data_IF_156061231986
#
_entry.id   IF_156061231986
#
_cell.length_a   1.000
_cell.length_b   1.000
_cell.length_c   1.000
_cell.angle_alpha   90.00
_cell.angle_beta   90.00
_cell.angle_gamma   90.00
#
_symmetry.space_group_name_H-M   'P 1'
#
loop_
_entity.id
_entity.type
_entity.pdbx_description
1 polymer ?
#
# COMPACT_ATOMS: atom_id res chain seq x y z
N UNK A 1 7.70 5.69 -5.04
CA UNK A 1 9.22 5.82 -5.99
C UNK A 1 9.62 5.40 -7.05
N UNK A 2 10.72 6.03 -7.87
CA UNK A 2 10.87 5.38 -8.98
C UNK A 2 11.73 4.62 -9.34
N UNK A 3 11.59 3.41 -9.97
CA UNK A 3 12.84 2.36 -9.60
C UNK A 3 13.55 2.69 -10.63
N UNK A 4 13.37 3.47 -11.83
CA UNK A 4 14.81 3.21 -12.73
C UNK A 4 14.90 5.17 -13.20
N UNK A 5 15.88 5.53 -13.86
CA UNK A 5 16.21 6.44 -14.23
C UNK A 5 16.64 6.25 -16.00
N UNK A 6 15.60 6.61 -16.80
CA UNK A 6 15.91 6.72 -18.53
C UNK A 6 15.63 8.21 -18.87
N UNK A 7 15.94 8.04 -20.45
CA UNK A 7 15.58 9.37 -21.17
C UNK A 7 14.67 9.55 -21.07
N UNK A 8 13.95 11.18 -21.06
CA UNK A 8 13.23 11.74 -21.48
C UNK A 8 12.83 11.88 -22.52
N UNK A 9 10.97 11.80 -23.16
CA UNK A 9 10.60 11.77 -23.77
C UNK A 9 10.35 13.47 -24.31
N UNK A 10 10.90 13.60 -25.98
CA UNK A 10 10.50 15.39 -26.10
C UNK A 10 9.87 15.19 -27.64
N UNK A 11 8.85 16.40 -27.54
CA UNK A 11 8.36 17.13 -28.42
C UNK A 11 8.63 18.70 -29.00
N UNK A 12 9.01 18.51 -29.90
CA UNK A 12 8.77 20.14 -30.28
C UNK A 12 7.08 20.79 -30.71
N UNK A 13 6.34 21.44 -30.26
CA UNK A 13 5.21 21.98 -30.18
C UNK A 13 5.35 23.34 -31.07
N UNK A 14 6.47 24.40 -31.19
CA UNK A 14 6.80 25.43 -31.75
C UNK A 14 7.76 25.89 -31.68
N UNK A 15 8.39 26.60 -32.57
CA UNK A 15 9.82 27.29 -32.61
C UNK A 15 10.28 27.86 -31.14
N UNK A 16 10.88 27.64 -30.93
CA UNK A 16 11.50 27.60 -29.07
C UNK A 16 10.32 27.26 -28.11
N UNK A 17 9.26 26.53 -28.05
CA UNK A 17 8.82 25.28 -27.26
C UNK A 17 8.75 24.36 -27.64
N UNK A 18 9.04 23.15 -26.65
CA UNK A 18 8.81 21.78 -26.57
C UNK A 18 8.69 21.51 -25.40
N UNK A 19 7.49 20.34 -25.19
CA UNK A 19 6.65 19.57 -24.45
C UNK A 19 8.12 18.50 -24.21
N UNK A 20 8.31 17.89 -22.80
CA UNK A 20 9.08 16.90 -21.79
C UNK A 20 8.13 16.35 -21.20
N UNK A 21 8.50 14.85 -21.44
CA UNK A 21 7.92 13.88 -20.29
C UNK A 21 8.60 14.56 -19.05
N UNK A 22 7.66 14.59 -18.08
CA UNK A 22 8.16 14.43 -16.34
C UNK A 22 8.92 13.26 -16.26
N UNK A 23 8.53 12.12 -16.37
CA UNK A 23 9.47 10.56 -16.69
C UNK A 23 10.41 10.42 -17.74
N UNK A 24 11.37 9.83 -17.61
CA UNK A 24 12.22 9.31 -18.37
C UNK A 24 11.64 7.60 -18.73
N UNK A 25 11.66 7.27 -20.08
CA UNK A 25 11.45 5.80 -20.15
C UNK A 25 10.68 6.03 -21.31
N UNK A 26 10.39 4.20 -21.63
CA UNK A 26 10.26 4.04 -23.58
C UNK A 26 8.31 4.72 -23.05
N UNK A 27 7.49 4.55 -21.64
CA UNK A 27 6.51 5.12 -21.96
C UNK A 27 5.76 6.60 -22.05
N UNK A 28 7.09 7.29 -22.11
CA UNK A 28 7.36 8.83 -22.23
C UNK A 28 6.87 8.68 -24.17
N UNK A 29 7.40 7.89 -24.49
CA UNK A 29 6.63 8.09 -25.82
C UNK A 29 5.24 7.92 -26.59
N UNK A 30 4.42 7.51 -25.61
CA UNK A 30 3.01 7.21 -25.91
C UNK A 30 2.23 8.28 -25.60
N UNK A 31 2.96 9.83 -24.85
CA UNK A 31 2.39 11.01 -24.39
C UNK A 31 1.95 11.98 -25.76
N UNK A 32 0.95 12.37 -26.29
CA UNK A 32 0.68 13.01 -27.62
C UNK A 32 0.25 14.47 -26.80
N UNK A 33 0.73 15.23 -27.46
CA UNK A 33 0.40 16.83 -26.97
C UNK A 33 -0.14 17.09 -28.33
N UNK A 34 -1.26 18.20 -28.04
CA UNK A 34 -1.77 18.55 -29.36
C UNK A 34 -2.71 20.37 -28.61
N UNK A 35 -1.88 21.37 -29.58
CA UNK A 35 -2.51 22.80 -29.32
C UNK A 35 -2.83 23.20 -30.24
N UNK A 36 -4.67 23.73 -29.90
CA UNK A 36 -5.57 23.62 -30.97
C UNK A 36 -5.70 25.60 -30.34
N UNK A 37 -6.10 26.68 -31.86
CA UNK A 37 -6.31 27.83 -31.71
C UNK A 37 -5.14 28.54 -32.82
N UNK A 38 -5.60 29.43 -33.23
CA UNK A 38 -5.31 30.35 -34.11
C UNK A 38 -4.33 31.79 -33.49
N UNK A 39 -4.69 32.02 -32.16
CA UNK A 39 -4.59 33.17 -31.17
C UNK A 39 -4.43 32.96 -29.88
N UNK A 40 -4.12 33.28 -29.25
CA UNK A 40 -3.95 32.94 -27.54
C UNK A 40 -5.50 33.75 -27.11
N UNK A 41 -6.55 32.87 -26.10
CA UNK A 41 -5.96 31.17 -25.29
C UNK A 41 -5.88 30.34 -26.69
N UNK A 42 -4.74 29.77 -26.31
CA UNK A 42 -4.95 28.42 -26.87
C UNK A 42 -5.66 27.04 -25.76
N UNK A 43 -5.47 25.99 -26.85
CA UNK A 43 -6.81 24.71 -25.66
C UNK A 43 -5.10 23.51 -26.22
N UNK A 44 -4.30 23.49 -24.71
CA UNK A 44 -3.30 22.26 -25.02
C UNK A 44 -4.20 21.22 -24.29
N UNK A 45 -3.94 20.18 -24.63
CA UNK A 45 -4.82 18.47 -24.59
C UNK A 45 -2.91 17.70 -24.22
N UNK A 46 -2.76 17.38 -23.53
CA UNK A 46 -2.44 16.04 -23.07
C UNK A 46 -2.82 14.63 -23.09
N UNK A 47 -2.99 13.70 -24.36
CA UNK A 47 -3.11 12.60 -23.87
C UNK A 47 -2.27 11.34 -23.83
N UNK A 48 -2.34 10.47 -23.09
CA UNK A 48 -2.23 8.95 -22.93
C UNK A 48 -2.28 7.88 -23.89
N UNK A 49 -1.34 7.33 -24.72
CA UNK A 49 -2.08 6.07 -25.58
C UNK A 49 -3.40 6.76 -25.98
N UNK A 50 -3.36 8.04 -26.83
CA UNK A 50 -4.76 8.73 -27.39
C UNK A 50 -5.85 8.60 -26.37
N UNK A 51 -5.87 8.38 -25.22
CA UNK A 51 -6.92 8.94 -24.25
C UNK A 51 -6.64 10.40 -23.59
N UNK A 52 -7.08 11.14 -23.92
CA UNK A 52 -7.14 12.51 -23.18
C UNK A 52 -7.27 12.20 -21.40
N UNK A 53 -5.92 13.05 -20.95
CA UNK A 53 -5.49 13.12 -19.23
C UNK A 53 -5.84 14.33 -18.75
N UNK A 54 -5.23 15.21 -19.59
CA UNK A 54 -5.82 16.54 -18.95
C UNK A 54 -5.89 17.80 -20.31
N UNK A 55 -6.71 18.86 -20.13
CA UNK A 55 -6.72 19.76 -20.73
C UNK A 55 -7.09 21.17 -20.58
N UNK A 56 -6.07 22.46 -20.73
CA UNK A 56 -5.83 23.45 -20.36
C UNK A 56 -5.98 24.60 -21.37
N UNK A 57 -6.73 25.36 -20.97
CA UNK A 57 -6.61 27.02 -21.98
C UNK A 57 -5.48 27.81 -21.35
N UNK A 58 -4.46 28.17 -22.10
CA UNK A 58 -3.29 28.71 -21.91
C UNK A 58 -2.77 29.85 -22.60
N UNK A 59 -2.08 31.39 -22.21
CA UNK A 59 -2.04 32.57 -23.25
C UNK A 59 -0.68 31.97 -23.39
N UNK A 60 0.15 31.28 -22.73
CA UNK A 60 1.73 31.66 -22.63
C UNK A 60 2.31 29.86 -22.11
N UNK A 61 3.45 29.65 -22.53
CA UNK A 61 3.86 28.23 -21.76
C UNK A 61 4.05 28.55 -20.42
N UNK A 62 4.02 29.86 -19.40
CA UNK A 62 4.21 30.00 -17.99
C UNK A 62 2.81 29.84 -17.49
N UNK A 63 1.52 30.18 -18.37
CA UNK A 63 0.54 29.35 -17.44
C UNK A 63 -0.28 28.37 -17.58
N UNK A 64 1.23 26.93 -18.23
CA UNK A 64 1.28 25.47 -17.63
C UNK A 64 0.97 24.92 -16.80
N UNK A 65 0.13 24.55 -16.19
CA UNK A 65 0.28 23.63 -14.86
C UNK A 65 1.00 22.71 -14.37
N UNK A 66 1.72 22.04 -14.34
CA UNK A 66 2.30 20.96 -14.48
C UNK A 66 1.20 19.56 -14.53
N UNK A 67 0.93 18.58 -15.64
CA UNK A 67 -0.16 17.49 -14.87
C UNK A 67 0.36 16.55 -14.70
N UNK A 68 1.72 16.11 -14.23
CA UNK A 68 2.03 14.76 -13.85
C UNK A 68 3.04 13.90 -15.04
N UNK A 69 2.57 14.49 -16.26
CA UNK A 69 2.69 13.47 -17.87
C UNK A 69 3.74 14.83 -18.31
N UNK A 70 3.92 15.95 -18.64
CA UNK A 70 4.61 16.62 -19.31
C UNK A 70 4.76 17.99 -18.36
N UNK A 71 5.87 18.66 -18.84
CA UNK A 71 6.49 19.96 -18.81
C UNK A 71 6.57 20.55 -19.76
N UNK A 72 6.29 22.24 -19.82
CA UNK A 72 6.64 23.18 -21.15
C UNK A 72 8.45 23.70 -20.99
N UNK A 73 8.65 23.71 -21.87
CA UNK A 73 9.91 24.52 -22.00
C UNK A 73 10.39 25.23 -23.05
N UNK A 74 11.03 26.58 -23.10
CA UNK A 74 11.47 27.19 -23.89
C UNK A 74 10.83 28.70 -23.45
N UNK A 75 11.07 29.85 -24.74
CA UNK A 75 10.85 31.03 -24.49
C UNK A 75 10.41 31.50 -25.83
N UNK A 76 9.46 30.32 -26.67
CA UNK A 76 8.75 30.55 -28.05
C UNK A 76 7.52 30.73 -27.73
N UNK A 77 6.35 31.39 -28.95
CA UNK A 77 5.01 31.66 -28.99
C UNK A 77 4.48 30.15 -28.82
N UNK A 78 3.62 29.76 -28.47
CA UNK A 78 2.54 28.48 -29.03
C UNK A 78 2.24 28.93 -30.24
N UNK A 79 1.74 27.88 -31.02
CA UNK A 79 1.49 27.63 -32.27
C UNK A 79 0.53 26.43 -32.28
N UNK A 80 -0.77 26.50 -33.20
CA UNK A 80 -1.23 25.03 -33.70
C UNK A 80 -0.09 23.59 -33.69
N UNK A 81 -0.35 22.92 -33.03
CA UNK A 81 0.25 21.18 -33.33
C UNK A 81 -0.25 20.19 -32.93
N UNK A 82 0.07 19.96 -33.50
CA UNK A 82 -0.23 17.74 -32.89
C UNK A 82 0.78 17.16 -32.85
N UNK A 83 1.18 16.04 -31.70
CA UNK A 83 2.67 15.42 -32.07
C UNK A 83 2.29 14.63 -31.15
N UNK A 84 3.17 13.57 -30.63
CA UNK A 84 3.57 12.33 -30.25
C UNK A 84 5.00 12.53 -29.45
N UNK A 85 5.43 12.76 -28.02
CA UNK A 85 6.72 12.61 -27.86
C UNK A 85 7.64 11.50 -28.04
N UNK A 86 8.66 11.49 -28.50
CA UNK A 86 9.86 10.89 -28.82
C UNK A 86 11.60 10.48 -27.77
N UNK A 87 11.56 9.94 -28.34
CA UNK A 87 13.12 9.47 -27.60
C UNK A 87 13.10 9.12 -26.00
N UNK A 88 12.03 9.08 -25.43
CA UNK A 88 11.93 7.76 -24.73
C UNK A 88 13.08 6.98 -24.53
N UNK A 89 13.61 6.76 -23.66
CA UNK A 89 14.43 5.62 -23.18
C UNK A 89 14.65 4.85 -21.76
N UNK A 90 14.05 3.57 -21.38
CA UNK A 90 14.36 3.00 -20.59
C UNK A 90 15.88 2.97 -20.03
N UNK A 91 16.03 3.06 -18.84
CA UNK A 91 17.36 2.81 -17.82
C UNK A 91 18.15 1.67 -17.91
N UNK A 92 19.32 1.89 -18.05
CA UNK A 92 19.78 0.17 -17.53
C UNK A 92 19.39 -0.67 -16.51
N UNK A 93 18.71 -0.22 -15.24
CA UNK A 93 19.09 -0.47 -14.32
C UNK A 93 18.06 -1.72 -14.39
N UNK A 94 18.68 -3.33 -13.72
CA UNK A 94 17.49 -4.13 -13.71
C UNK A 94 16.32 -3.90 -12.98
N UNK A 95 15.45 -4.83 -13.10
CA UNK A 95 13.86 -4.32 -12.34
C UNK A 95 15.02 -4.60 -10.14
N UNK A 96 15.45 -5.77 -10.14
CA UNK A 96 16.25 -6.22 -9.16
C UNK A 96 17.35 -5.48 -8.57
N UNK A 97 17.77 -4.54 -9.34
CA UNK A 97 18.92 -3.76 -9.19
C UNK A 97 18.55 -2.43 -8.40
N UNK A 98 16.77 -2.04 -9.20
CA UNK A 98 15.87 -0.92 -9.18
C UNK A 98 15.31 -1.64 -7.44
N UNK A 99 14.61 -2.63 -7.28
CA UNK A 99 14.12 -2.60 -6.17
C UNK A 99 14.95 -2.83 -4.70
N UNK A 100 16.61 -3.21 -5.17
CA UNK A 100 17.74 -3.30 -4.06
C UNK A 100 17.84 -1.64 -3.42
N UNK A 101 17.95 -0.54 -4.58
CA UNK A 101 18.24 0.19 -4.23
C UNK A 101 17.22 1.35 -3.43
N UNK A 102 15.56 0.65 -4.00
CA UNK A 102 14.71 1.41 -2.94
C UNK A 102 14.27 0.94 -1.79
N UNK A 103 14.70 -0.40 -1.51
CA UNK A 103 14.70 -1.07 -0.45
C UNK A 103 15.91 -0.16 0.82
N UNK A 104 16.65 0.14 0.35
CA UNK A 104 17.99 0.94 0.93
C UNK A 104 17.60 1.59 1.52
N UNK A 105 17.08 2.87 0.37
CA UNK A 105 16.39 3.62 1.37
C UNK A 105 15.15 3.48 2.49
N UNK A 106 14.30 2.93 2.52
CA UNK A 106 13.30 2.88 3.27
C UNK A 106 13.55 2.99 4.59
N UNK A 107 14.63 2.51 5.03
CA UNK A 107 14.27 2.61 6.84
C UNK A 107 14.39 3.59 7.23
N UNK A 108 14.59 5.19 6.19
CA UNK A 108 15.15 6.75 6.96
C UNK A 108 13.28 6.82 6.29
N UNK A 109 12.39 6.26 5.78
CA UNK A 109 11.25 6.82 5.75
C UNK A 109 10.04 6.18 6.98
N UNK A 110 9.40 6.52 6.46
CA UNK A 110 8.13 6.50 7.56
C UNK A 110 7.04 5.67 6.04
N UNK A 111 6.77 4.57 6.61
CA UNK A 111 5.62 3.69 6.00
C UNK A 111 4.58 2.55 6.57
N UNK A 112 3.52 2.17 6.23
CA UNK A 112 3.51 1.11 6.55
C UNK A 112 2.77 -0.08 5.67
N UNK A 113 3.12 -0.10 4.48
CA UNK A 113 2.48 -0.85 3.05
C UNK A 113 3.52 -0.26 2.31
N UNK A 114 4.28 -1.41 1.96
CA UNK A 114 4.74 -1.64 0.45
C UNK A 114 3.94 -2.41 -0.62
N UNK A 115 3.35 -1.78 -1.95
CA UNK A 115 3.36 -2.59 -3.16
C UNK A 115 4.33 -2.60 -3.85
N UNK A 116 4.48 -4.52 -4.05
CA UNK A 116 5.24 -4.17 -5.72
C UNK A 116 4.46 -5.02 -6.43
N UNK A 117 4.70 -3.84 -7.72
CA UNK A 117 3.97 -4.18 -9.45
C UNK A 117 4.72 -4.36 -9.96
N UNK A 118 5.73 -5.04 -10.00
CA UNK A 118 6.44 -5.69 -10.90
C UNK A 118 6.38 -7.32 -10.81
N UNK A 119 6.71 -8.20 -12.03
CA UNK A 119 6.82 -9.52 -11.86
C UNK A 119 8.02 -10.22 -11.62
N UNK A 120 9.55 -9.59 -11.73
CA UNK A 120 10.54 -10.26 -11.26
C UNK A 120 10.49 -10.63 -10.07
N UNK A 121 10.54 -12.07 -10.02
CA UNK A 121 10.48 -13.24 -8.58
C UNK A 121 11.72 -12.61 -7.93
N UNK A 122 13.04 -12.39 -8.33
CA UNK A 122 14.04 -12.11 -7.41
C UNK A 122 13.75 -10.94 -6.29
N UNK A 123 12.78 -9.41 -7.13
CA UNK A 123 12.92 -8.54 -6.86
C UNK A 123 11.60 -8.66 -5.63
N UNK A 124 10.53 -9.48 -5.47
CA UNK A 124 9.24 -9.71 -5.19
C UNK A 124 9.94 -10.29 -3.68
N UNK A 125 10.67 -11.03 -4.29
CA UNK A 125 11.34 -12.49 -2.75
C UNK A 125 12.08 -11.03 -1.90
N UNK A 126 12.98 -10.29 -2.76
CA UNK A 126 13.38 -9.49 -1.11
C UNK A 126 12.65 -8.31 -0.95
N UNK A 127 11.84 -7.94 -1.70
CA UNK A 127 10.89 -7.42 -0.80
C UNK A 127 10.05 -7.86 0.37
N UNK A 128 9.68 -9.23 -0.09
CA UNK A 128 9.13 -9.96 0.99
C UNK A 128 10.36 -10.45 2.09
N UNK A 129 11.53 -10.38 2.16
CA UNK A 129 12.26 -10.81 3.15
C UNK A 129 12.82 -9.58 3.53
N UNK A 130 12.77 -8.42 3.37
CA UNK A 130 13.12 -6.92 3.72
C UNK A 130 12.20 -7.02 5.09
N UNK A 131 10.70 -6.94 4.03
CA UNK A 131 9.48 -6.26 5.32
C UNK A 131 9.52 -7.46 6.48
N UNK A 132 9.76 -8.67 6.09
CA UNK A 132 9.88 -9.42 7.48
C UNK A 132 11.02 -9.38 8.33
N UNK A 133 12.22 -9.02 7.58
CA UNK A 133 13.43 -8.58 8.81
C UNK A 133 12.85 -7.34 9.78
N UNK A 134 12.03 -6.18 9.01
CA UNK A 134 11.63 -4.98 9.86
C UNK A 134 10.96 -5.05 10.42
N UNK A 135 10.01 -6.26 10.28
CA UNK A 135 9.24 -6.82 11.60
C UNK A 135 9.89 -7.34 12.23
N UNK A 136 11.00 -8.13 12.64
CA UNK A 136 11.68 -8.98 13.26
C UNK A 136 12.77 -7.40 14.11
N UNK A 137 12.97 -6.70 13.62
CA UNK A 137 13.53 -5.74 14.27
C UNK A 137 12.41 -4.23 14.96
N UNK A 138 11.11 -5.04 15.07
CA UNK A 138 9.76 -4.35 15.57
C UNK A 138 9.01 -3.19 15.03
N UNK A 139 9.63 -3.10 13.59
CA UNK A 139 8.59 -1.87 12.86
C UNK A 139 7.73 -2.57 11.83
N UNK A 140 6.50 -2.34 12.62
CA UNK A 140 5.40 -2.89 12.23
C UNK A 140 4.60 -2.58 10.42
N UNK A 141 5.68 -3.18 9.75
CA UNK A 141 5.24 -2.45 8.27
C UNK A 141 4.65 -4.20 7.75
N UNK A 142 3.76 -4.17 6.22
CA UNK A 142 3.45 -4.86 5.46
C UNK A 142 3.74 -4.93 3.91
N UNK A 143 3.85 -5.77 2.96
CA UNK A 143 3.96 -5.82 1.67
C UNK A 143 2.71 -6.39 1.08
N UNK A 144 2.23 -6.27 -0.31
CA UNK A 144 1.39 -6.48 -0.80
C UNK A 144 2.11 -6.83 -2.37
N UNK A 145 2.06 -8.05 -2.61
CA UNK A 145 2.78 -8.51 -3.51
C UNK A 145 1.61 -9.92 -4.64
N UNK A 146 2.20 -9.80 -5.46
CA UNK A 146 1.58 -10.57 -6.74
C UNK A 146 1.91 -12.19 -6.95
N UNK A 147 1.46 -13.44 -7.07
CA UNK A 147 2.32 -14.01 -6.64
C UNK A 147 2.73 -15.05 -6.02
N UNK A 148 3.54 -16.29 -6.46
CA UNK A 148 4.44 -17.16 -5.29
C UNK A 148 3.95 -17.33 -4.01
N UNK A 149 4.10 -18.48 -3.30
CA UNK A 149 3.90 -19.31 -2.03
C UNK A 149 4.57 -19.05 -0.95
N UNK A 150 3.49 -18.00 -0.32
CA UNK A 150 3.76 -16.93 0.73
C UNK A 150 2.96 -17.79 2.37
N UNK A 151 3.57 -18.14 3.16
CA UNK A 151 2.54 -18.66 4.74
C UNK A 151 3.02 -17.00 6.03
N UNK A 152 2.80 -15.86 5.46
CA UNK A 152 3.25 -15.06 6.66
C UNK A 152 1.84 -13.97 6.97
N UNK A 153 2.03 -13.48 7.83
CA UNK A 153 1.31 -11.93 8.35
C UNK A 153 1.79 -10.91 7.92
N UNK A 154 3.39 -10.86 7.45
CA UNK A 154 3.75 -9.56 6.67
C UNK A 154 2.84 -9.42 5.69
N UNK A 155 2.83 -10.20 4.69
CA UNK A 155 2.60 -10.43 3.01
C UNK A 155 1.35 -10.75 2.88
N UNK A 156 0.73 -9.93 2.03
CA UNK A 156 -0.79 -9.58 1.18
C UNK A 156 -0.29 -10.30 -0.07
N UNK A 157 -1.21 -11.62 -0.43
CA UNK A 157 -0.59 -11.76 -1.72
C UNK A 157 -2.33 -12.00 -2.62
N UNK A 158 -2.00 -10.77 -3.13
CA UNK A 158 -2.96 -9.85 -4.37
C UNK A 158 -2.76 -10.64 -5.50
N UNK A 159 -3.88 -11.29 -6.15
CA UNK A 159 -3.72 -12.15 -6.97
C UNK A 159 -4.69 -12.22 -8.45
N UNK A 160 -5.69 -11.04 -8.66
CA UNK A 160 -6.54 -10.55 -9.57
C UNK A 160 -6.42 -9.16 -9.76
N UNK A 161 -6.61 -8.70 -10.90
CA UNK A 161 -6.41 -7.47 -11.41
C UNK A 161 -7.85 -6.78 -11.84
N UNK A 162 -7.77 -5.77 -12.76
CA UNK A 162 -9.32 -5.44 -13.00
C UNK A 162 -8.68 -4.42 -14.19
N UNK A 163 -9.73 -3.89 -14.54
CA UNK A 163 -10.02 -3.21 -15.37
C UNK A 163 -11.02 -2.03 -15.14
N UNK A 164 -9.96 -0.59 -15.53
CA UNK A 164 -10.76 0.76 -15.62
C UNK A 164 -11.63 1.09 -17.13
N UNK A 165 -11.98 2.00 -17.21
CA UNK A 165 -12.70 2.60 -18.52
C UNK A 165 -11.51 2.48 -19.86
N UNK A 166 -9.59 3.11 -18.89
CA UNK A 166 -9.45 3.07 -20.60
C UNK A 166 -7.77 2.44 -19.96
N UNK A 167 -7.85 1.38 -19.10
CA UNK A 167 -6.63 0.58 -18.84
C UNK A 167 -6.85 -0.65 -18.43
N UNK A 168 -6.08 -1.75 -18.30
CA UNK A 168 -6.61 -3.19 -17.99
C UNK A 168 -4.97 -3.27 -16.80
N UNK A 169 -5.20 -3.79 -15.28
CA UNK A 169 -4.11 -3.77 -14.86
C UNK A 169 -4.06 -5.05 -14.79
N UNK A 170 -2.88 -5.71 -14.72
CA UNK A 170 -2.58 -7.04 -14.42
C UNK A 170 -2.26 -7.17 -12.67
N UNK A 171 -2.56 -8.45 -12.06
CA UNK A 171 -2.23 -8.49 -10.89
C UNK A 171 -1.27 -8.17 -10.08
N UNK A 172 0.01 -7.95 -10.52
CA UNK A 172 1.03 -7.34 -10.32
C UNK A 172 0.49 -6.14 -10.07
N UNK A 173 -0.21 -5.23 -10.97
CA UNK A 173 -0.20 -3.47 -11.05
C UNK A 173 -1.58 -3.39 -10.37
N UNK A 174 -2.36 -4.15 -9.87
CA UNK A 174 -3.26 -4.12 -8.51
C UNK A 174 -2.73 -4.07 -7.50
N UNK A 175 -1.67 -4.58 -7.31
CA UNK A 175 -1.13 -4.23 -5.87
C UNK A 175 -0.74 -3.17 -4.89
N UNK A 176 -0.42 -2.00 -6.05
CA UNK A 176 -1.18 -0.88 -5.61
C UNK A 176 -2.15 -0.37 -5.36
N UNK A 177 -3.45 -0.63 -5.73
CA UNK A 177 -4.54 -0.24 -5.09
C UNK A 177 -4.98 -1.28 -4.20
N UNK A 178 -4.46 -2.07 -4.26
CA UNK A 178 -4.89 -3.41 -2.58
C UNK A 178 -3.84 -2.45 -1.38
N UNK A 179 -3.02 -2.08 -1.97
CA UNK A 179 -1.40 -1.34 -1.10
C UNK A 179 -2.62 0.33 -0.21
N UNK A 180 -3.40 0.65 -1.60
CA UNK A 180 -3.96 1.92 -0.69
C UNK A 180 -4.93 1.46 0.20
N UNK A 181 -5.57 0.33 -0.80
CA UNK A 181 -6.93 0.17 0.28
C UNK A 181 -6.42 0.05 1.51
N UNK A 182 -5.30 -1.00 2.01
CA UNK A 182 -4.76 -1.63 2.79
C UNK A 182 -4.52 -0.19 3.86
N UNK A 183 -3.49 0.63 3.02
CA UNK A 183 -3.40 2.16 4.09
C UNK A 183 -4.57 2.97 4.73
N UNK A 184 -5.07 2.74 4.03
CA UNK A 184 -6.09 3.67 4.41
C UNK A 184 -7.50 3.23 5.27
N UNK A 185 -7.55 1.88 5.29
CA UNK A 185 -8.23 1.40 6.25
C UNK A 185 -7.95 1.13 7.54
N UNK A 186 -8.72 2.02 8.69
CA UNK A 186 -8.15 2.28 10.50
C UNK A 186 -8.15 0.40 11.10
N UNK A 187 -8.19 0.88 12.17
CA UNK A 187 -8.29 -0.34 13.02
C UNK A 187 -9.78 -0.68 13.84
N UNK A 188 -10.67 0.23 13.25
CA UNK A 188 -11.73 0.71 13.44
C UNK A 188 -12.93 -0.52 12.23
N UNK A 189 -12.61 -0.83 11.11
CA UNK A 189 -12.63 -1.95 10.21
C UNK A 189 -11.63 -2.20 9.37
N UNK A 190 -12.51 -3.33 8.82
CA UNK A 190 -11.99 -4.03 7.82
C UNK A 190 -11.84 -3.59 6.62
N UNK A 191 -10.68 -4.17 6.02
CA UNK A 191 -11.18 -4.03 4.21
C UNK A 191 -12.16 -5.16 2.90
N UNK A 192 -12.27 -5.86 3.65
CA UNK A 192 -13.38 -6.89 3.84
C UNK A 192 -14.48 -6.07 2.97
N UNK A 193 -15.01 -6.33 1.55
CA UNK A 193 -15.87 -5.73 0.76
C UNK A 193 -16.16 -4.46 0.33
N UNK A 194 -14.96 -3.71 0.84
CA UNK A 194 -14.04 -2.02 0.57
C UNK A 194 -14.68 -2.11 -1.11
N UNK A 195 -15.00 -1.03 -1.54
CA UNK A 195 -15.51 -1.28 -2.94
C UNK A 195 -14.05 -0.55 -3.66
N UNK A 196 -13.94 -0.96 -4.78
CA UNK A 196 -12.66 -0.75 -5.61
C UNK A 196 -13.14 0.57 -6.53
N UNK A 197 -13.26 1.78 -6.62
CA UNK A 197 -13.93 2.98 -7.58
C UNK A 197 -13.08 3.01 -8.36
N UNK A 198 -13.97 2.98 -9.82
CA UNK A 198 -13.97 3.17 -10.79
C UNK A 198 -12.96 1.53 -11.58
N UNK A 199 -13.25 1.02 -10.99
CA UNK A 199 -12.85 -0.43 -11.57
C UNK A 199 -14.42 -0.63 -12.33
N UNK A 200 -14.15 -1.44 -13.72
CA UNK A 200 -15.21 -1.74 -14.48
C UNK A 200 -15.42 -3.10 -14.38
N UNK A 201 -14.10 -4.14 -13.95
CA UNK A 201 -14.54 -5.73 -13.78
C UNK A 201 -13.19 -5.67 -13.12
N UNK A 202 -13.32 -7.58 -12.87
CA UNK A 202 -12.00 -7.82 -12.56
C UNK A 202 -11.70 -8.94 -13.41
N UNK A 203 -10.25 -9.09 -13.23
CA UNK A 203 -9.53 -10.04 -14.04
C UNK A 203 -8.63 -11.16 -13.33
N UNK A 204 -8.61 -12.33 -13.31
CA UNK A 204 -9.62 -12.97 -14.29
C UNK A 204 -10.63 -13.04 -12.95
N UNK A 205 -12.41 -13.30 -13.75
CA UNK A 205 -13.26 -13.54 -13.25
C UNK A 205 -13.62 -15.02 -12.31
N UNK A 206 -13.14 -15.29 -11.29
CA UNK A 206 -13.54 -16.74 -10.46
C UNK A 206 -14.56 -16.80 -9.97
N UNK A 207 -14.82 -18.30 -9.99
CA UNK A 207 -15.55 -19.23 -9.77
C UNK A 207 -15.85 -19.09 -8.30
N UNK A 208 -17.15 -19.26 -7.37
CA UNK A 208 -17.06 -19.31 -6.25
C UNK A 208 -15.93 -20.68 -5.35
N UNK A 209 -15.95 -21.63 -6.02
CA UNK A 209 -15.58 -22.62 -5.89
C UNK A 209 -13.54 -22.56 -5.57
N UNK A 210 -13.01 -21.65 -6.79
CA UNK A 210 -11.84 -21.06 -6.70
C UNK A 210 -11.63 -19.99 -6.09
N UNK A 211 -12.64 -19.21 -5.89
CA UNK A 211 -12.39 -17.91 -4.92
C UNK A 211 -11.77 -19.20 -3.00
N UNK A 212 -12.97 -19.92 -2.90
CA UNK A 212 -12.41 -20.43 -1.77
C UNK A 212 -11.53 -21.25 -1.86
N UNK A 213 -10.92 -21.78 -3.09
CA UNK A 213 -9.83 -22.71 -2.95
C UNK A 213 -8.30 -21.78 -2.66
N UNK A 214 -8.57 -20.69 -3.25
CA UNK A 214 -7.01 -19.65 -3.32
C UNK A 214 -7.40 -18.66 -1.97
N UNK A 215 -8.25 -18.22 -1.81
CA UNK A 215 -8.34 -17.64 -0.53
C UNK A 215 -7.53 -18.83 0.61
N UNK A 216 -8.18 -20.13 0.64
CA UNK A 216 -7.24 -21.03 1.81
C UNK A 216 -6.20 -21.31 1.13
N UNK A 217 -5.15 -21.10 0.60
CA UNK A 217 -4.28 -20.70 -0.29
C UNK A 217 -3.13 -19.76 0.38
N UNK A 218 -4.30 -18.58 1.09
CA UNK A 218 -3.54 -17.27 1.16
C UNK A 218 -3.67 -16.63 0.67
N UNK A 219 -4.17 -16.11 -0.15
CA UNK A 219 -4.69 -15.58 -1.21
C UNK A 219 -5.17 -14.77 -0.73
N UNK A 220 -5.68 -13.14 -1.13
CA UNK A 220 -6.44 -11.81 -0.88
C UNK A 220 -6.67 -11.44 -2.50
N UNK A 221 -8.07 -11.30 -2.47
CA UNK A 221 -8.76 -11.49 -3.89
C UNK A 221 -9.75 -10.55 -4.36
N UNK A 222 -9.70 -9.57 -5.32
CA UNK A 222 -10.60 -8.63 -5.56
C UNK A 222 -11.57 -9.57 -6.42
N UNK A 223 -13.13 -9.52 -6.46
CA UNK A 223 -13.89 -9.82 -6.89
C UNK A 223 -14.61 -9.10 -7.14
N UNK A 224 -15.77 -9.41 -8.57
CA UNK A 224 -17.35 -9.01 -8.69
C UNK A 224 -18.60 -9.31 -7.89
N UNK A 225 -19.19 -8.01 -7.44
CA UNK A 225 -20.12 -8.55 -6.80
C UNK A 225 -20.94 -7.09 -6.31
N UNK A 226 -22.31 -7.74 -6.34
CA UNK A 226 -23.30 -6.13 -6.26
C UNK A 226 -23.21 -5.03 -7.62
N UNK A 227 -22.43 -5.85 -8.72
CA UNK A 227 -22.04 -4.51 -9.80
C UNK A 227 -21.12 -3.36 -9.57
N UNK A 228 -20.39 -3.83 -8.83
CA UNK A 228 -18.99 -3.10 -8.61
C UNK A 228 -17.47 -4.44 -8.16
N UNK A 229 -16.70 -4.24 -8.70
CA UNK A 229 -14.92 -4.91 -7.91
C UNK A 229 -15.17 -4.04 -6.28
N UNK A 230 -14.84 -5.37 -5.33
CA UNK A 230 -14.59 -5.22 -4.05
C UNK A 230 -13.28 -6.34 -3.78
N UNK A 231 -12.70 -6.02 -2.47
CA UNK A 231 -12.07 -6.95 -1.88
C UNK A 231 -13.19 -8.08 -1.59
N UNK A 232 -12.64 -9.41 -1.40
CA UNK A 232 -13.20 -10.42 -1.02
C UNK A 232 -13.59 -10.05 0.50
N UNK A 233 -12.08 -11.01 1.10
CA UNK A 233 -11.86 -10.73 2.45
C UNK A 233 -10.44 -10.03 2.60
N UNK A 234 -10.22 -9.50 4.05
CA UNK A 234 -9.25 -8.66 4.60
C UNK A 234 -8.12 -9.92 4.90
N UNK A 235 -7.38 -9.78 4.14
CA UNK A 235 -6.58 -11.67 4.80
C UNK A 235 -5.02 -11.01 4.25
N UNK A 236 -3.77 -11.50 5.28
CA UNK A 236 -2.53 -11.85 4.83
C UNK A 236 -2.44 -13.33 4.17
N UNK A 237 -0.92 -13.55 4.12
CA UNK A 237 -1.17 -14.49 3.31
C UNK A 237 -0.62 -16.29 4.42
N UNK A 238 -1.06 -15.67 5.69
CA UNK A 238 -0.78 -17.04 6.40
C UNK A 238 -2.31 -18.06 6.12
N UNK A 239 -1.42 -19.55 5.70
CA UNK A 239 -2.70 -20.06 5.71
C UNK A 239 -2.10 -21.60 6.44
N UNK A 240 -1.05 -21.86 7.14
CA UNK A 240 -0.37 -22.98 7.71
C UNK A 240 -0.09 -22.40 9.04
N UNK A 241 -1.29 -22.91 10.10
CA UNK A 241 -1.35 -22.23 11.38
C UNK A 241 0.03 -22.83 12.39
N UNK A 242 -0.23 -22.13 13.12
CA UNK A 242 0.24 -22.89 14.60
C UNK A 242 0.07 -22.64 16.31
N UNK A 243 0.11 -22.97 17.06
CA UNK A 243 0.20 -22.31 18.30
C UNK A 243 0.99 -20.89 18.08
N UNK A 244 2.33 -20.59 17.88
CA UNK A 244 2.67 -19.00 17.69
C UNK A 244 1.92 -18.49 16.46
N UNK A 245 1.77 -18.95 15.77
CA UNK A 245 0.75 -18.30 14.54
C UNK A 245 -1.04 -19.01 14.56
N UNK A 246 -1.90 -18.79 15.20
CA UNK A 246 -2.96 -19.12 15.41
C UNK A 246 -4.14 -18.58 14.13
N UNK A 247 -5.13 -18.86 13.67
CA UNK A 247 -5.76 -18.88 12.79
C UNK A 247 -6.18 -17.23 12.65
N UNK A 248 -6.26 -17.09 13.62
CA UNK A 248 -6.65 -15.14 13.55
C UNK A 248 -5.78 -14.44 13.12
N UNK A 249 -4.55 -15.14 13.06
CA UNK A 249 -3.56 -13.99 12.87
C UNK A 249 -3.78 -13.68 11.05
N UNK A 250 -4.27 -14.74 10.47
CA UNK A 250 -4.55 -14.63 9.13
C UNK A 250 -5.35 -13.44 8.69
N UNK A 251 -6.02 -13.03 9.57
CA UNK A 251 -7.32 -11.66 9.45
C UNK A 251 -6.62 -10.47 9.32
N UNK A 252 -6.85 -9.58 8.27
CA UNK A 252 -5.81 -8.13 7.90
C UNK A 252 -5.75 -7.16 8.98
N UNK A 253 -7.20 -7.15 9.65
CA UNK A 253 -7.68 -6.71 10.82
C UNK A 253 -6.83 -6.50 12.54
N UNK A 254 -7.25 -7.83 12.70
CA UNK A 254 -6.44 -8.76 13.96
C UNK A 254 -5.14 -8.40 13.78
N UNK A 255 -4.34 -8.39 12.75
CA UNK A 255 -2.72 -8.55 12.45
C UNK A 255 -2.79 -6.64 12.77
N UNK A 256 -3.42 -5.73 11.26
CA UNK A 256 -3.14 -4.45 12.04
C UNK A 256 -3.24 -3.87 13.16
N UNK A 257 -3.83 -3.88 14.10
CA UNK A 257 -5.03 -4.12 15.63
C UNK A 257 -3.91 -4.50 16.47
N UNK A 258 -3.29 -5.69 16.43
CA UNK A 258 -1.63 -5.87 16.98
C UNK A 258 -0.48 -5.57 16.99
N UNK A 259 -0.38 -4.87 15.33
CA UNK A 259 0.85 -3.73 15.34
C UNK A 259 0.91 -2.46 15.56
N UNK A 260 -0.38 -2.44 15.57
CA UNK A 260 -0.14 -0.77 16.13
C UNK A 260 -0.36 -0.83 17.33
N UNK A 261 -1.10 -1.72 18.33
CA UNK A 261 -0.34 -1.64 19.57
C UNK A 261 1.21 -1.71 19.83
N UNK A 262 1.77 -2.58 19.11
CA UNK A 262 3.33 -2.89 19.26
C UNK A 262 4.00 -1.70 18.89
N UNK A 263 3.33 -1.18 17.75
CA UNK A 263 4.19 0.35 17.82
C UNK A 263 3.93 1.25 18.91
N UNK A 264 2.60 1.63 19.26
CA UNK A 264 2.30 2.58 20.29
C UNK A 264 2.92 2.14 21.59
N UNK A 265 3.00 1.17 22.26
CA UNK A 265 3.77 0.57 23.24
C UNK A 265 5.19 0.84 23.22
N UNK A 266 5.79 0.54 21.66
CA UNK A 266 6.99 0.69 21.74
C UNK A 266 7.29 2.59 22.45
N UNK A 267 6.40 3.21 21.88
CA UNK A 267 6.33 4.68 21.38
C UNK A 267 6.24 5.16 22.79
N UNK A 268 5.49 4.84 23.90
CA UNK A 268 5.41 4.68 25.05
C UNK A 268 6.17 4.49 25.94
N UNK A 269 7.23 3.43 25.21
CA UNK A 269 8.04 3.02 26.25
C UNK A 269 9.10 3.52 26.47
N UNK A 270 9.59 4.04 24.94
CA UNK A 270 10.91 4.76 24.13
C UNK A 270 10.69 5.96 24.65
N UNK A 271 9.50 6.98 25.44
CA UNK A 271 9.47 8.29 25.20
C UNK A 271 8.88 8.47 27.18
N UNK A 272 8.91 7.42 27.42
CA UNK A 272 8.18 7.73 29.11
C UNK A 272 8.60 6.54 29.82
N UNK A 273 9.65 5.84 29.08
CA UNK A 273 10.14 4.78 30.60
C UNK A 273 11.65 4.76 30.38
N UNK A 274 12.28 4.33 29.09
CA UNK A 274 13.54 4.14 29.02
C UNK A 274 14.57 5.52 29.28
N UNK A 275 15.65 5.62 30.20
CA UNK A 275 16.12 6.48 30.64
C UNK A 275 15.72 7.49 31.90
N UNK A 276 14.07 7.15 31.97
CA UNK A 276 13.47 7.76 33.04
C UNK A 276 13.12 7.20 34.26
N UNK A 277 12.64 5.81 34.27
CA UNK A 277 11.78 5.39 34.85
C UNK A 277 12.94 4.07 35.77
N UNK A 278 13.87 4.28 37.01
CA UNK A 278 14.24 3.28 38.00
C UNK A 278 13.43 1.69 37.40
N UNK A 279 14.72 0.73 37.08
CA UNK A 279 14.44 -0.55 37.44
C UNK A 279 14.18 -1.06 38.68
N UNK A 280 13.23 -0.67 39.13
CA UNK A 280 12.65 -1.18 40.83
C UNK A 280 11.48 -1.67 40.53
N UNK A 281 11.23 -2.27 41.90
CA UNK A 281 9.75 -2.63 41.96
C UNK A 281 8.58 -1.96 41.72
N UNK A 282 8.81 -0.70 42.13
CA UNK A 282 7.81 0.42 41.98
C UNK A 282 7.95 1.06 40.47
N UNK A 283 9.24 1.12 40.09
CA UNK A 283 9.55 1.70 38.71
C UNK A 283 8.41 0.20 37.74
N UNK A 284 9.19 -0.57 37.90
CA UNK A 284 8.06 -1.88 37.06
C UNK A 284 6.33 -1.74 37.26
N UNK A 285 6.32 -1.68 38.17
CA UNK A 285 4.67 -1.15 38.63
C UNK A 285 4.44 -0.07 38.17
N UNK A 286 5.02 1.50 37.88
CA UNK A 286 4.50 2.22 37.10
C UNK A 286 5.05 1.87 35.66
N UNK A 287 5.82 1.63 34.89
CA UNK A 287 5.48 1.04 33.42
C UNK A 287 3.72 0.24 33.25
N UNK A 288 3.87 -0.83 34.12
CA UNK A 288 2.71 -1.49 33.93
C UNK A 288 1.98 -0.50 34.16
N UNK A 289 1.00 0.57 35.03
CA UNK A 289 0.41 0.95 35.17
C UNK A 289 0.17 2.25 33.64
N UNK A 290 1.20 2.57 32.95
CA UNK A 290 1.28 3.22 31.88
C UNK A 290 0.73 2.58 30.74
N UNK A 291 1.05 0.79 30.57
CA UNK A 291 0.84 0.42 29.38
C UNK A 291 -0.45 -0.51 29.43
N UNK A 292 -1.25 -0.64 30.91
CA UNK A 292 -2.55 -0.85 31.08
C UNK A 292 -3.31 0.34 30.77
N UNK A 293 -3.25 1.26 31.23
CA UNK A 293 -3.76 2.39 30.88
C UNK A 293 -4.26 2.86 29.32
N UNK A 294 -3.01 2.87 28.64
CA UNK A 294 -2.84 2.68 27.05
C UNK A 294 -3.73 2.15 26.65
N UNK A 295 -3.47 0.53 26.82
CA UNK A 295 -4.30 -0.63 26.68
C UNK A 295 -5.52 -0.18 26.61
N UNK A 296 -6.25 0.47 27.85
CA UNK A 296 -7.70 0.57 27.71
C UNK A 296 -8.19 1.33 27.42
N UNK A 297 -7.69 2.34 27.74
CA UNK A 297 -8.01 4.04 26.62
C UNK A 297 -8.49 3.64 24.64
N UNK A 298 -7.28 3.41 24.67
CA UNK A 298 -6.72 3.21 22.93
C UNK A 298 -8.13 2.14 22.65
N UNK A 299 -8.10 0.84 23.23
CA UNK A 299 -8.29 -0.60 22.49
C UNK A 299 -9.71 -0.76 23.09
N UNK A 300 -9.07 -1.55 24.70
CA UNK A 300 -10.52 -2.07 25.56
C UNK A 300 -11.95 -0.91 25.30
N UNK A 301 -11.79 -0.07 26.01
CA UNK A 301 -12.72 0.83 26.33
C UNK A 301 -13.73 0.75 24.50
N UNK A 302 -12.72 0.85 23.52
CA UNK A 302 -13.53 1.21 22.48
C UNK A 302 -13.98 0.16 21.72
N UNK A 303 -13.35 -1.39 22.19
CA UNK A 303 -13.90 -2.39 21.70
C UNK A 303 -13.17 -2.81 20.58
N UNK A 304 -11.87 -2.73 20.24
CA UNK A 304 -10.91 -3.29 19.20
C UNK A 304 -9.89 -4.62 20.24
N UNK A 305 -10.19 -4.17 21.54
CA UNK A 305 -9.63 -5.51 22.04
C UNK A 305 -10.90 -6.37 23.05
N UNK A 306 -10.65 -7.44 23.42
CA UNK A 306 -12.10 -8.42 23.94
C UNK A 306 -11.34 -8.82 25.04
N UNK A 307 -11.90 -8.59 26.48
CA UNK A 307 -11.55 -9.55 27.61
C UNK A 307 -10.64 -9.02 28.42
N UNK A 308 -9.74 -7.98 28.05
CA UNK A 308 -8.78 -7.07 28.53
C UNK A 308 -8.53 -6.42 30.35
N UNK A 309 -7.79 -7.55 30.70
CA UNK A 309 -7.32 -7.30 32.09
C UNK A 309 -6.17 -6.59 32.26
N UNK A 310 -5.54 -6.24 33.58
CA UNK A 310 -4.71 -5.31 33.85
C UNK A 310 -3.43 -6.77 34.11
N UNK A 311 -3.90 -7.30 34.78
CA UNK A 311 -3.28 -9.39 35.00
C UNK A 311 -2.52 -9.24 33.36
N UNK A 312 -2.88 -8.83 32.17
CA UNK A 312 -2.60 -9.55 31.23
C UNK A 312 -1.26 -8.91 30.89
N UNK A 313 -0.98 -8.15 31.58
CA UNK A 313 0.28 -7.10 31.37
C UNK A 313 0.80 -7.28 32.34
N UNK A 314 2.07 -8.13 32.53
CA UNK A 314 3.24 -8.54 33.13
C UNK A 314 4.81 -7.38 32.44
N UNK A 315 5.19 -6.90 34.02
CA UNK A 315 6.30 -6.36 33.74
C UNK A 315 7.27 -6.77 34.91
N UNK A 316 8.53 -7.60 33.91
CA UNK A 316 9.23 -8.50 34.99
C UNK A 316 11.15 -8.21 34.62
N UNK A 317 11.86 -8.21 35.67
CA UNK A 317 13.48 -7.68 35.35
C UNK A 317 14.10 -8.62 34.34
N UNK A 318 15.30 -8.59 33.98
CA UNK A 318 16.08 -9.18 33.14
C UNK A 318 17.27 -9.27 33.80
N UNK A 319 18.01 -9.90 33.39
CA UNK A 319 19.69 -10.29 34.05
C UNK A 319 20.23 -9.14 33.92
N UNK A 320 20.50 -8.10 32.98
CA UNK A 320 20.72 -6.95 33.22
C UNK A 320 20.26 -5.93 33.92
N UNK A 321 20.55 -5.28 34.42
CA UNK A 321 20.17 -4.73 35.67
C UNK A 321 19.06 -3.56 34.85
N UNK A 322 19.21 -2.76 33.76
CA UNK A 322 18.69 -1.75 32.99
C UNK A 322 17.62 -2.24 31.96
N UNK A 323 17.69 -3.80 32.30
CA UNK A 323 16.47 -4.44 31.46
C UNK A 323 15.55 -5.25 31.72
N UNK A 324 13.89 -4.44 31.11
CA UNK A 324 12.80 -5.11 31.94
C UNK A 324 12.43 -6.30 30.45
N UNK A 325 11.42 -7.08 30.86
CA UNK A 325 10.88 -7.93 29.60
C UNK A 325 9.23 -7.52 30.35
N UNK A 326 8.62 -6.63 28.94
CA UNK A 326 7.18 -6.30 28.87
C UNK A 326 6.10 -7.51 27.98
N UNK A 327 5.82 -8.50 28.72
CA UNK A 327 4.60 -9.84 28.34
C UNK A 327 2.77 -8.56 28.20
N UNK A 328 2.82 -8.97 27.07
CA UNK A 328 0.92 -7.95 26.83
C UNK A 328 0.04 -9.18 26.05
N UNK A 329 -0.76 -9.73 26.95
CA UNK A 329 -1.54 -10.28 26.31
C UNK A 329 -3.05 -9.67 25.59
N UNK A 330 -3.32 -9.86 24.53
CA UNK A 330 -4.53 -9.30 23.73
C UNK A 330 -5.10 -10.09 22.95
N UNK A 331 -6.59 -10.30 22.92
CA UNK A 331 -7.14 -10.58 21.97
C UNK A 331 -7.76 -9.50 21.05
N UNK A 332 -7.75 -9.35 19.84
CA UNK A 332 -8.22 -8.30 19.08
C UNK A 332 -9.35 -8.66 18.64
N UNK A 333 -10.33 -7.67 18.27
CA UNK A 333 -11.96 -7.84 18.11
C UNK A 333 -12.17 -8.13 16.34
N UNK A 334 -12.72 -8.88 16.15
CA UNK A 334 -12.67 -9.09 14.25
C UNK A 334 -13.89 -8.94 14.39
N UNK A 335 -14.28 -8.07 12.54
CA UNK A 335 -15.10 -7.79 12.20
C UNK A 335 -16.14 -9.27 11.73
N UNK A 336 -17.93 -8.79 11.80
CA UNK A 336 -18.30 -10.12 11.11
C UNK A 336 -18.20 -9.82 9.55
N UNK A 337 -17.64 -11.08 8.87
CA UNK A 337 -17.34 -11.25 7.73
C UNK A 337 -17.97 -11.99 6.61
N UNK A 338 -18.81 -12.56 7.37
CA UNK A 338 -19.59 -14.36 7.14
C UNK A 338 -20.84 -13.68 7.96
N UNK A 339 -22.29 -13.65 7.43
CA UNK A 339 -23.58 -13.93 7.56
C UNK A 339 -24.44 -15.33 7.44
N UNK A 340 -24.66 -16.61 8.08
CA UNK A 340 -25.45 -17.61 7.82
C UNK A 340 -26.83 -17.29 7.93
N UNK A 341 -28.08 -16.86 6.67
CA UNK A 341 -29.39 -15.91 6.82
C UNK A 341 -30.25 -17.31 7.03
N UNK A 342 -31.58 -18.28 7.58
CA UNK A 342 -32.10 -18.82 7.65
C UNK A 342 -32.82 -17.87 7.37
N UNK A 343 -34.33 -18.46 6.44
CA UNK A 343 -35.60 -17.47 6.53
C UNK A 343 -36.45 -18.59 6.60
N UNK A 344 -37.43 -18.71 7.29
CA UNK A 344 -38.83 -19.75 7.52
C UNK A 344 -39.60 -19.10 7.49
N UNK A 345 -40.80 -20.02 6.82
CA UNK A 345 -41.87 -19.44 6.73
C UNK A 345 -42.84 -19.58 7.36
N UNK A 346 -43.47 -19.22 8.38
CA UNK A 346 -44.38 -19.55 9.19
C UNK A 346 -46.14 -19.76 8.17
#
# INVERSE_FOLDING_TARGET
>A
YRLNTGEQATAQLASGVSAKAVWGGVRGNSIGVTVTGEEAPFTLVTSLDGVEQDRQSISTITDFVPNGLITLEGEGTLAAASTTLTGGLDGEMTESEAISAFLAELPEKEYAVIAYTGTDETARAAVAAFVEQQRAAGVMVQAVVSGGSWNSRAIINSTVGGSTAGYDLTAPEACATMAGILAGVDISGSATHTPVTGWTAVNPRLTLQEQEQRTKAGETLFVWSHGQAMVLYDLNSLHAFSTQAPEDFRKGLVSRTLDRIATELRYLLDTRAVGRIRNTVSGRAQIKGMVVELLRQNYSDPGYIEDFSPDDVTITPMTARDSIQARVGVRAADTVDKVYLTIVSQ
#
